data_IF_928342170183
#
_entry.id   IF_928342170183
#
_cell.length_a   1.000
_cell.length_b   1.000
_cell.length_c   1.000
_cell.angle_alpha   90.00
_cell.angle_beta   90.00
_cell.angle_gamma   90.00
#
_symmetry.space_group_name_H-M   'P 1'
#
loop_
_entity.id
_entity.type
_entity.pdbx_description
1 polymer ?
#
# COMPACT_ATOMS: atom_id res chain seq x y z
N UNK A 1 1.45 28.61 -23.70
CA UNK A 1 0.76 28.99 -22.52
C UNK A 1 1.10 28.08 -21.68
N UNK A 2 1.88 28.55 -20.52
CA UNK A 2 2.52 27.46 -19.27
C UNK A 2 1.00 26.05 -18.66
N UNK A 3 1.43 25.33 -19.12
CA UNK A 3 1.00 24.28 -18.95
C UNK A 3 1.30 24.03 -17.29
N UNK A 4 0.28 23.74 -16.56
CA UNK A 4 0.20 23.84 -15.28
C UNK A 4 0.19 22.23 -14.58
N UNK A 5 0.30 21.58 -13.47
CA UNK A 5 0.29 20.33 -12.80
C UNK A 5 -1.32 20.20 -12.70
N UNK A 6 -2.14 21.06 -12.31
CA UNK A 6 -3.40 20.65 -12.15
C UNK A 6 -4.14 19.85 -12.66
N UNK A 7 -4.66 19.22 -11.72
CA UNK A 7 -5.51 17.83 -12.23
C UNK A 7 -4.35 16.45 -12.87
N UNK A 8 -3.21 16.80 -12.62
CA UNK A 8 -2.19 15.98 -13.07
C UNK A 8 -1.71 15.34 -11.63
N UNK A 9 -1.63 13.36 -11.88
CA UNK A 9 -0.97 12.46 -10.52
C UNK A 9 0.66 12.03 -11.16
N UNK A 10 0.88 12.05 -9.98
CA UNK A 10 2.68 11.76 -9.57
C UNK A 10 2.81 11.19 -8.70
N UNK A 11 3.61 9.63 -8.87
CA UNK A 11 4.09 8.81 -8.21
C UNK A 11 5.00 9.55 -7.55
N UNK A 12 5.39 9.46 -5.98
CA UNK A 12 5.86 10.65 -5.41
C UNK A 12 6.87 9.31 -4.70
N UNK A 13 6.73 8.24 -4.76
CA UNK A 13 7.36 6.89 -4.05
C UNK A 13 7.10 5.51 -4.01
N UNK A 14 7.73 4.85 -3.95
CA UNK A 14 7.76 2.98 -4.44
C UNK A 14 8.40 2.50 -3.35
N UNK A 15 7.72 0.98 -2.71
CA UNK A 15 8.41 -0.02 -1.70
C UNK A 15 8.28 -1.30 -2.28
N UNK A 16 9.18 -2.18 -2.16
CA UNK A 16 8.56 -3.44 -3.22
C UNK A 16 10.05 -4.48 -2.13
N UNK A 17 8.83 -5.37 -1.24
CA UNK A 17 9.77 -6.13 -0.42
C UNK A 17 10.41 -7.37 -1.64
N UNK A 18 11.73 -7.90 -1.18
CA UNK A 18 12.57 -9.20 -1.67
C UNK A 18 11.81 -10.28 -2.36
N UNK A 19 11.59 -10.57 -3.18
CA UNK A 19 11.00 -11.78 -3.71
C UNK A 19 11.50 -12.74 -3.95
N UNK A 20 11.25 -13.97 -3.29
CA UNK A 20 11.65 -15.02 -3.19
C UNK A 20 10.96 -15.86 -1.63
N UNK A 21 11.47 -16.93 -1.40
CA UNK A 21 11.09 -17.88 -0.52
C UNK A 21 11.11 -17.54 0.80
N UNK A 22 10.85 -16.58 1.91
CA UNK A 22 10.52 -15.94 2.73
C UNK A 22 9.79 -16.44 3.96
N UNK A 23 10.01 -17.33 4.33
CA UNK A 23 9.56 -18.44 4.71
C UNK A 23 9.44 -17.94 6.51
N UNK A 24 10.61 -17.22 6.88
CA UNK A 24 10.74 -16.47 8.19
C UNK A 24 9.43 -15.00 8.68
N UNK A 25 8.84 -15.04 7.27
CA UNK A 25 7.78 -13.99 7.38
C UNK A 25 6.27 -14.36 6.91
N UNK A 26 5.59 -13.21 7.57
CA UNK A 26 3.85 -13.23 7.26
C UNK A 26 3.80 -12.27 6.29
N UNK A 27 2.83 -12.61 5.79
CA UNK A 27 2.14 -11.37 4.20
C UNK A 27 1.60 -10.03 5.08
N UNK A 28 1.31 -9.99 6.53
CA UNK A 28 1.42 -8.85 7.25
C UNK A 28 3.22 -8.25 7.60
N UNK A 29 4.00 -9.30 7.78
CA UNK A 29 5.37 -8.16 8.12
C UNK A 29 5.68 -8.13 6.56
N UNK A 30 5.60 -8.78 5.13
CA UNK A 30 5.80 -8.18 3.97
C UNK A 30 5.32 -6.89 3.25
N UNK A 31 3.85 -6.87 4.05
CA UNK A 31 3.11 -6.28 4.31
C UNK A 31 4.13 -4.12 4.43
N UNK A 32 4.12 -4.49 5.28
CA UNK A 32 5.11 -3.59 6.54
C UNK A 32 6.34 -3.35 6.17
N UNK A 33 6.88 -4.14 5.30
CA UNK A 33 8.51 -3.85 4.55
C UNK A 33 8.47 -3.23 3.92
N UNK A 34 7.04 -3.54 2.53
CA UNK A 34 7.22 -2.72 1.30
C UNK A 34 6.28 -1.45 1.78
N UNK A 35 5.76 -1.35 2.90
CA UNK A 35 5.40 0.02 2.98
C UNK A 35 6.13 1.21 3.88
N UNK A 36 7.00 0.61 4.50
CA UNK A 36 8.17 0.89 5.25
C UNK A 36 9.04 1.89 4.19
N UNK A 37 9.47 1.58 3.35
CA UNK A 37 10.42 1.59 2.26
C UNK A 37 9.86 2.94 1.57
N UNK A 38 8.15 3.02 1.20
CA UNK A 38 8.09 3.28 0.18
C UNK A 38 7.46 5.00 1.18
N UNK A 39 6.97 5.03 2.21
CA UNK A 39 6.75 6.02 2.68
C UNK A 39 8.19 6.85 3.32
N UNK A 40 9.35 6.59 3.17
CA UNK A 40 10.63 6.66 3.62
C UNK A 40 11.08 7.62 1.99
N UNK A 41 10.75 6.73 1.39
CA UNK A 41 11.33 7.01 -0.29
C UNK A 41 10.23 8.17 -0.64
N UNK A 42 9.11 8.26 -0.46
CA UNK A 42 7.88 9.31 -0.49
C UNK A 42 8.37 11.05 0.49
N UNK A 43 8.54 10.42 1.61
CA UNK A 43 9.04 11.58 2.51
C UNK A 43 7.77 12.31 3.40
N UNK A 44 6.74 11.26 3.54
CA UNK A 44 5.41 11.37 3.77
C UNK A 44 4.90 10.66 5.34
N UNK A 45 4.43 11.02 6.51
CA UNK A 45 3.83 10.07 7.27
C UNK A 45 2.26 9.62 6.88
N UNK A 46 2.16 8.56 7.67
CA UNK A 46 0.72 8.10 7.73
C UNK A 46 -0.69 8.98 7.73
N UNK A 47 -0.32 10.24 8.50
CA UNK A 47 -1.04 10.98 8.66
C UNK A 47 -2.07 12.04 7.11
N UNK A 48 -0.76 11.78 6.19
CA UNK A 48 -0.58 12.28 4.86
C UNK A 48 -1.10 11.72 3.78
N UNK A 49 -1.95 10.30 4.54
CA UNK A 49 -2.36 9.63 3.02
C UNK A 49 -4.08 10.05 3.14
N UNK A 50 -4.64 10.31 2.20
CA UNK A 50 -6.50 10.53 2.40
C UNK A 50 -7.04 9.27 2.42
N UNK A 51 -6.54 7.97 1.26
CA UNK A 51 -7.22 7.01 0.92
C UNK A 51 -6.12 5.71 0.86
N UNK A 52 -6.45 4.67 0.72
CA UNK A 52 -5.61 3.42 0.19
C UNK A 52 -6.40 2.36 -0.37
N UNK A 53 -5.93 1.53 -1.54
CA UNK A 53 -6.18 0.39 -1.65
C UNK A 53 -5.20 -0.45 -1.62
N UNK A 54 -6.22 -1.44 -1.69
CA UNK A 54 -5.19 -3.08 -1.13
C UNK A 54 -5.65 -4.19 -2.32
N UNK A 55 -4.82 -4.47 -2.70
CA UNK A 55 -4.78 -6.19 -3.54
C UNK A 55 -4.13 -7.38 -3.29
N UNK A 56 -4.61 -8.02 -2.77
CA UNK A 56 -4.43 -9.54 -2.35
C UNK A 56 -5.26 -10.41 -3.42
N UNK A 57 -4.40 -11.68 -4.17
CA UNK A 57 -4.95 -13.11 -4.94
C UNK A 57 -5.15 -13.91 -3.80
N UNK A 58 -6.81 -14.52 -3.41
CA UNK A 58 -7.12 -15.01 -2.73
C UNK A 58 -7.73 -15.01 -0.79
N UNK A 59 -8.63 -15.45 -0.70
CA UNK A 59 -9.25 -14.31 0.40
C UNK A 59 -8.04 -14.93 1.76
N UNK A 60 -7.06 -15.77 1.30
CA UNK A 60 -6.01 -16.31 2.53
C UNK A 60 -4.96 -15.01 3.05
N UNK A 61 -5.07 -13.60 2.49
CA UNK A 61 -4.68 -12.21 3.09
C UNK A 61 -5.83 -11.51 3.64
N UNK A 62 -7.08 -12.03 3.17
CA UNK A 62 -8.16 -11.31 3.87
C UNK A 62 -9.40 -10.94 2.62
N UNK A 63 -10.45 -10.51 2.89
CA UNK A 63 -11.50 -10.25 1.98
C UNK A 63 -12.14 -8.34 2.08
N UNK A 64 -11.54 -7.88 2.83
CA UNK A 64 -11.60 -5.99 2.36
C UNK A 64 -10.45 -5.73 3.06
N UNK A 65 -10.94 -4.31 2.83
CA UNK A 65 -9.68 -3.07 2.98
C UNK A 65 -9.30 -3.11 4.90
N UNK A 66 -9.50 -4.30 5.54
CA UNK A 66 -8.84 -4.46 7.04
C UNK A 66 -7.69 -4.94 6.98
N UNK A 67 -7.68 -5.57 6.56
CA UNK A 67 -5.94 -6.41 6.53
C UNK A 67 -5.16 -5.55 6.46
N UNK A 68 -5.10 -4.81 5.21
CA UNK A 68 -4.03 -3.60 5.42
C UNK A 68 -4.65 -1.99 6.25
N UNK A 69 -5.32 -1.60 6.69
CA UNK A 69 -5.56 -0.44 7.61
C UNK A 69 -5.39 -1.40 9.11
N UNK A 70 -5.40 -2.61 9.62
CA UNK A 70 -5.08 -3.00 10.98
C UNK A 70 -3.92 -3.20 10.82
N UNK A 71 -3.08 -4.15 10.05
CA UNK A 71 -1.82 -4.20 10.19
C UNK A 71 -0.85 -2.87 9.75
N UNK A 72 -0.77 -1.61 8.73
CA UNK A 72 0.00 -0.66 8.94
C UNK A 72 -0.75 0.61 9.51
N UNK A 73 -1.78 0.54 10.57
CA UNK A 73 -2.20 1.25 11.56
C UNK A 73 -2.82 2.44 10.95
N UNK A 74 -3.05 2.63 9.82
CA UNK A 74 -4.05 3.83 9.10
C UNK A 74 -4.95 4.67 9.86
N UNK A 75 -4.57 5.82 9.96
CA UNK A 75 -5.31 6.82 11.19
C UNK A 75 -7.18 7.18 10.49
N UNK A 76 -8.11 5.66 10.49
CA UNK A 76 -8.92 5.70 10.44
C UNK A 76 -9.43 5.97 8.42
N UNK A 77 -8.82 5.75 7.78
CA UNK A 77 -8.86 6.64 6.56
C UNK A 77 -9.63 4.97 5.70
N UNK A 78 -10.31 5.37 4.32
CA UNK A 78 -11.26 4.73 3.72
C UNK A 78 -10.07 3.55 2.90
N UNK A 79 -10.61 2.46 3.15
CA UNK A 79 -9.15 1.28 2.48
C UNK A 79 -10.60 0.24 1.74
N UNK A 80 -9.84 0.76 0.27
CA UNK A 80 -10.58 -0.30 -0.89
C UNK A 80 -10.19 -1.67 -0.97
N UNK A 81 -10.56 -2.63 -0.99
CA UNK A 81 -9.92 -4.17 -1.50
C UNK A 81 -10.46 -4.31 -2.89
N UNK A 82 -9.11 -4.34 -3.83
CA UNK A 82 -9.52 -4.41 -5.35
C UNK A 82 -8.99 -6.06 -5.73
N UNK A 83 -9.88 -6.94 -6.18
CA UNK A 83 -9.28 -8.32 -6.68
C UNK A 83 -9.61 -7.96 -8.35
N UNK A 84 -7.90 -8.34 -8.88
CA UNK A 84 -8.36 -8.96 -10.27
C UNK A 84 -7.10 -9.98 -10.94
N UNK A 85 -6.81 -10.60 -10.14
CA UNK A 85 -6.09 -11.89 -10.09
C UNK A 85 -4.77 -11.38 -10.01
N UNK A 86 -4.15 -11.38 -11.15
CA UNK A 86 -2.56 -10.94 -10.92
C UNK A 86 -2.45 -10.00 -11.52
N UNK A 87 -3.29 -9.08 -11.98
CA UNK A 87 -3.12 -7.48 -12.90
C UNK A 87 -3.21 -6.44 -11.32
#
# INVERSE_FOLDING_TARGET
MPEGIKDKVAIIGMGCTRFGERWDMSGADLMVEAFNECIEDAGIEKKDIDVAYWGACFPMQGLSGLPLAQTLKLPFIGVTHVENYCA
#
